data_IF_023831090407
#
_entry.id   IF_023831090407
#
_cell.length_a   1.000
_cell.length_b   1.000
_cell.length_c   1.000
_cell.angle_alpha   90.00
_cell.angle_beta   90.00
_cell.angle_gamma   90.00
#
_symmetry.space_group_name_H-M   'P 1'
#
loop_
_entity.id
_entity.type
_entity.pdbx_description
1 polymer ?
#
# COMPACT_ATOMS: atom_id res chain seq x y z
N UNK A 1 -5.40 -26.65 -12.02
CA UNK A 1 -6.08 -25.98 -11.12
C UNK A 1 -6.67 -24.33 -11.50
N UNK A 2 -7.65 -24.13 -11.61
CA UNK A 2 -8.06 -23.03 -11.64
C UNK A 2 -8.62 -22.07 -10.59
N UNK A 3 -8.06 -20.76 -10.37
CA UNK A 3 -8.19 -20.25 -9.41
C UNK A 3 -8.69 -18.59 -9.82
N UNK A 4 -10.17 -18.32 -8.81
CA UNK A 4 -10.75 -17.33 -9.11
C UNK A 4 -10.63 -15.96 -8.46
N UNK A 5 -9.85 -15.01 -8.80
CA UNK A 5 -9.26 -13.85 -7.83
C UNK A 5 -10.54 -12.90 -7.92
N UNK A 6 -10.99 -12.40 -7.39
CA UNK A 6 -12.07 -11.73 -6.65
C UNK A 6 -11.90 -10.05 -5.89
N UNK A 7 -11.85 -8.99 -6.76
CA UNK A 7 -11.42 -7.51 -6.67
C UNK A 7 -12.53 -6.69 -7.05
N UNK A 8 -12.58 -5.46 -6.30
CA UNK A 8 -13.11 -4.66 -6.49
C UNK A 8 -12.31 -4.13 -7.90
N UNK A 9 -10.97 -3.43 -7.99
CA UNK A 9 -10.51 -3.23 -9.16
C UNK A 9 -9.56 -4.06 -9.63
N UNK A 10 -9.62 -3.96 -10.79
CA UNK A 10 -8.26 -4.30 -12.19
C UNK A 10 -8.65 -3.60 -13.06
N UNK A 11 -7.65 -3.63 -13.73
CA UNK A 11 -7.44 -2.47 -14.94
C UNK A 11 -8.70 -2.29 -15.85
N UNK A 12 -9.05 -1.29 -16.35
CA UNK A 12 -8.88 -0.09 -16.57
C UNK A 12 -8.84 0.99 -15.49
N UNK A 13 -9.31 0.32 -14.10
CA UNK A 13 -9.73 0.70 -12.75
C UNK A 13 -9.34 0.18 -11.76
N UNK A 14 -8.36 1.10 -11.58
CA UNK A 14 -6.94 0.66 -10.25
C UNK A 14 -6.74 2.06 -9.55
N UNK A 15 -7.63 1.98 -8.30
CA UNK A 15 -7.54 3.17 -7.36
C UNK A 15 -6.07 3.03 -6.47
N UNK A 16 -5.80 2.11 -6.08
CA UNK A 16 -4.85 1.78 -5.23
C UNK A 16 -3.69 0.41 -5.15
N UNK A 17 -2.82 0.45 -3.93
CA UNK A 17 -2.59 -1.00 -3.73
C UNK A 17 -3.03 -2.11 -4.26
N UNK A 18 -4.37 -2.36 -3.72
CA UNK A 18 -4.67 -3.82 -3.59
C UNK A 18 -5.17 -4.52 -5.09
N UNK A 19 -5.93 -3.40 -5.93
CA UNK A 19 -6.12 -3.33 -7.27
C UNK A 19 -4.28 -3.35 -7.96
N UNK A 20 -3.42 -2.88 -7.60
CA UNK A 20 -1.88 -2.78 -8.64
C UNK A 20 -1.46 -4.51 -8.04
N UNK A 21 -1.58 -5.08 -6.75
CA UNK A 21 -1.13 -6.15 -6.39
C UNK A 21 -1.74 -7.47 -7.10
N UNK A 22 -3.51 -7.12 -7.59
CA UNK A 22 -4.45 -8.15 -7.69
C UNK A 22 -3.87 -8.00 -9.01
N UNK A 23 -3.77 -6.90 -10.19
CA UNK A 23 -3.44 -7.08 -11.36
C UNK A 23 -2.16 -7.93 -11.32
N UNK A 24 -1.05 -7.53 -11.00
CA UNK A 24 0.14 -8.02 -11.00
C UNK A 24 0.56 -9.60 -10.77
N UNK A 25 -0.39 -9.83 -9.55
CA UNK A 25 -0.65 -11.17 -8.42
C UNK A 25 -1.41 -11.96 -10.54
N UNK A 26 -2.21 -11.73 -10.62
CA UNK A 26 -3.00 -12.49 -11.73
C UNK A 26 -2.01 -12.84 -13.32
N UNK A 27 -1.10 -11.75 -13.51
CA UNK A 27 -0.55 -12.14 -14.64
C UNK A 27 0.76 -12.99 -14.20
N UNK A 28 1.31 -12.97 -12.78
CA UNK A 28 2.60 -14.34 -12.55
C UNK A 28 2.04 -15.35 -12.40
N UNK A 29 0.74 -15.58 -11.36
CA UNK A 29 -0.61 -16.69 -11.97
C UNK A 29 -0.48 -17.44 -13.05
N UNK A 30 -0.94 -16.80 -13.91
CA UNK A 30 -0.91 -17.33 -15.61
C UNK A 30 -0.19 -17.94 -16.13
N UNK A 31 1.26 -17.55 -15.69
CA UNK A 31 2.11 -18.67 -16.09
C UNK A 31 2.02 -19.72 -15.49
N UNK A 32 1.53 -20.49 -14.31
CA UNK A 32 1.75 -21.61 -13.31
C UNK A 32 0.34 -22.04 -13.56
N UNK A 33 -0.63 -21.39 -13.24
CA UNK A 33 -2.39 -22.09 -13.22
C UNK A 33 -3.31 -21.45 -13.76
N UNK A 34 -4.41 -21.66 -14.78
CA UNK A 34 -5.64 -20.88 -14.59
C UNK A 34 -6.62 -19.80 -13.88
N UNK A 35 -6.11 -19.10 -14.90
CA UNK A 35 -6.88 -17.80 -13.78
C UNK A 35 -7.79 -16.96 -14.17
N UNK A 36 -8.87 -17.06 -12.98
CA UNK A 36 -10.29 -15.80 -13.93
C UNK A 36 -9.92 -15.04 -12.49
N UNK A 37 -10.48 -13.86 -13.49
CA UNK A 37 -10.51 -12.31 -12.16
C UNK A 37 -11.86 -12.40 -12.51
N UNK A 38 -12.51 -11.57 -11.65
CA UNK A 38 -13.98 -10.87 -11.48
C UNK A 38 -13.79 -9.74 -10.79
N UNK A 39 -14.40 -8.69 -11.56
CA UNK A 39 -14.07 -7.57 -10.97
C UNK A 39 -15.13 -6.07 -11.40
N UNK A 40 -15.21 -4.92 -10.18
CA UNK A 40 -16.07 -4.24 -10.70
C UNK A 40 -16.16 -3.57 -12.36
N UNK A 41 -16.58 -2.65 -12.08
CA UNK A 41 -17.12 -1.55 -13.45
C UNK A 41 -17.39 -1.79 -14.54
N UNK A 42 -17.85 -3.18 -14.77
CA UNK A 42 -18.66 -3.38 -16.32
C UNK A 42 -17.62 -4.57 -16.64
N UNK A 43 -17.75 -4.69 -17.88
CA UNK A 43 -16.98 -5.81 -18.83
C UNK A 43 -15.35 -5.25 -19.32
N UNK A 44 -14.67 -6.21 -19.67
CA UNK A 44 -13.32 -5.76 -20.16
C UNK A 44 -13.24 -6.65 -21.05
N UNK A 45 -12.51 -6.03 -22.26
CA UNK A 45 -11.99 -6.66 -23.48
C UNK A 45 -11.39 -7.82 -22.93
N UNK A 46 -11.15 -9.25 -23.97
CA UNK A 46 -10.46 -9.83 -23.85
C UNK A 46 -8.66 -9.84 -23.48
N UNK A 47 -8.18 -10.29 -22.72
CA UNK A 47 -7.10 -9.89 -22.32
C UNK A 47 -5.95 -10.95 -23.67
N UNK A 48 -5.01 -10.46 -23.75
CA UNK A 48 -4.11 -11.26 -24.59
C UNK A 48 -3.21 -12.30 -23.84
N UNK A 49 -3.09 -11.96 -22.29
CA UNK A 49 -2.32 -12.65 -21.22
C UNK A 49 -2.86 -13.94 -20.72
N UNK A 50 -3.98 -14.60 -21.85
CA UNK A 50 -5.23 -15.96 -21.14
C UNK A 50 -5.55 -15.44 -19.91
N UNK A 51 -5.96 -14.87 -18.82
CA UNK A 51 -6.73 -14.30 -18.31
C UNK A 51 -7.76 -13.86 -18.47
N UNK A 52 -8.94 -15.20 -17.98
CA UNK A 52 -10.36 -14.86 -17.73
C UNK A 52 -10.89 -13.54 -17.23
N UNK A 53 -11.01 -12.46 -17.78
CA UNK A 53 -11.71 -11.46 -16.72
C UNK A 53 -13.30 -11.07 -17.32
N UNK A 54 -14.01 -10.98 -16.08
CA UNK A 54 -15.33 -10.95 -15.76
C UNK A 54 -15.89 -9.46 -15.12
N UNK A 55 -16.32 -8.31 -15.58
CA UNK A 55 -16.42 -7.22 -14.52
C UNK A 55 -18.24 -7.32 -14.89
N UNK A 56 -18.35 -6.38 -13.59
CA UNK A 56 -20.09 -6.42 -13.17
C UNK A 56 -20.18 -4.75 -12.95
N UNK A 57 -21.47 -4.69 -13.07
CA UNK A 57 -21.95 -3.52 -12.80
C UNK A 57 -23.00 -3.40 -11.65
N UNK A 58 -23.10 -2.19 -11.21
CA UNK A 58 -24.13 -2.39 -10.59
C UNK A 58 -25.33 -2.25 -10.85
N UNK A 59 -26.38 -2.93 -10.19
CA UNK A 59 -28.14 -3.60 -10.56
C UNK A 59 -28.65 -2.21 -10.18
N UNK A 60 -29.27 -1.98 -11.79
CA UNK A 60 -30.03 -0.32 -11.85
C UNK A 60 -31.19 -0.48 -10.57
N UNK A 61 -31.73 -1.73 -10.18
CA UNK A 61 -32.31 -1.43 -8.89
C UNK A 61 -32.19 -1.25 -7.36
N UNK A 62 -30.58 -1.16 -7.53
CA UNK A 62 -30.18 -0.45 -6.08
C UNK A 62 -29.74 1.07 -6.36
N UNK A 63 -30.02 1.52 -7.66
CA UNK A 63 -29.22 3.27 -7.39
C UNK A 63 -30.20 3.86 -6.79
N UNK A 64 -29.23 4.56 -6.00
CA UNK A 64 -30.11 4.97 -4.62
C UNK A 64 -29.10 4.42 -3.53
N UNK A 65 -28.92 3.22 -3.52
CA UNK A 65 -28.82 2.53 -2.45
C UNK A 65 -27.53 2.76 -1.74
N UNK A 66 -27.59 2.35 -0.61
CA UNK A 66 -25.98 2.82 0.57
C UNK A 66 -25.15 2.30 -0.57
N UNK A 67 -23.79 3.06 -0.71
CA UNK A 67 -22.56 2.11 -1.25
C UNK A 67 -22.70 0.73 -1.00
N UNK A 68 -22.32 0.40 0.89
CA UNK A 68 -22.05 -0.84 1.07
C UNK A 68 -23.40 -2.30 0.48
N UNK A 69 -23.98 -2.15 0.29
CA UNK A 69 -25.47 -2.39 -0.20
C UNK A 69 -25.17 -2.83 -1.85
N UNK A 70 -24.62 -1.94 -2.75
CA UNK A 70 -24.26 -1.95 -3.39
C UNK A 70 -23.11 -3.13 -4.00
N UNK A 71 -22.12 -2.98 -2.94
CA UNK A 71 -21.31 -3.40 -3.24
C UNK A 71 -21.96 -5.20 -2.99
N UNK A 72 -22.22 -5.44 -2.08
CA UNK A 72 -23.00 -6.68 -2.00
C UNK A 72 -23.50 -7.28 -2.93
N UNK A 73 -24.67 -6.50 -3.72
CA UNK A 73 -25.34 -6.90 -4.73
C UNK A 73 -24.20 -6.98 -6.05
N UNK A 74 -23.15 -6.40 -6.27
CA UNK A 74 -22.32 -7.03 -7.15
C UNK A 74 -21.31 -8.32 -6.76
N UNK A 75 -20.94 -9.12 -5.12
CA UNK A 75 -20.65 -9.89 -4.64
C UNK A 75 -21.38 -10.89 -5.30
N UNK A 76 -22.48 -10.72 -5.29
CA UNK A 76 -23.43 -12.05 -5.22
C UNK A 76 -23.39 -12.37 -6.97
N UNK A 77 -23.31 -11.59 -7.80
CA UNK A 77 -22.86 -11.80 -9.11
C UNK A 77 -21.42 -12.73 -9.32
N UNK A 78 -20.67 -11.90 -8.72
CA UNK A 78 -19.58 -12.66 -8.29
C UNK A 78 -19.54 -14.27 -8.21
N UNK A 79 -19.95 -14.57 -7.08
CA UNK A 79 -20.70 -15.69 -6.70
C UNK A 79 -20.99 -16.84 -7.32
N UNK A 80 -21.73 -16.18 -8.12
CA UNK A 80 -22.68 -17.17 -9.12
C UNK A 80 -21.82 -17.60 -10.54
N UNK A 81 -20.55 -16.94 -10.94
CA UNK A 81 -19.47 -17.55 -11.75
C UNK A 81 -18.87 -18.18 -11.38
N UNK A 82 -18.59 -18.63 -10.06
CA UNK A 82 -17.28 -19.50 -9.34
C UNK A 82 -17.31 -20.37 -9.85
N UNK A 83 -18.56 -21.13 -10.18
CA UNK A 83 -18.64 -23.00 -10.37
C UNK A 83 -18.05 -23.60 -11.17
N UNK A 84 -16.69 -22.94 -11.67
CA UNK A 84 -15.84 -23.61 -12.07
C UNK A 84 -14.28 -23.57 -11.44
N UNK A 85 -14.27 -22.90 -10.33
CA UNK A 85 -12.97 -22.63 -9.97
C UNK A 85 -12.78 -23.61 -8.40
N UNK A 86 -11.45 -24.37 -8.83
CA UNK A 86 -11.24 -25.20 -7.81
C UNK A 86 -10.78 -24.49 -6.52
N UNK A 87 -10.95 -23.25 -6.62
CA UNK A 87 -10.36 -22.17 -5.40
C UNK A 87 -10.89 -20.80 -5.66
N UNK A 88 -11.44 -20.02 -5.01
CA UNK A 88 -11.47 -18.28 -4.70
C UNK A 88 -10.41 -17.39 -4.10
N UNK A 89 -10.14 -16.63 -4.29
CA UNK A 89 -9.11 -15.86 -3.58
C UNK A 89 -9.81 -14.40 -3.72
N UNK A 90 -10.26 -13.75 -2.52
CA UNK A 90 -10.55 -12.51 -2.50
C UNK A 90 -9.88 -11.17 -1.96
N UNK A 91 -9.86 -10.11 -2.39
CA UNK A 91 -9.25 -8.83 -1.77
C UNK A 91 -10.21 -8.11 -1.44
N UNK A 92 -9.67 -7.01 -0.38
CA UNK A 92 -10.58 -6.18 0.36
C UNK A 92 -11.79 -7.12 0.44
N UNK A 93 -12.60 -6.18 1.90
CA UNK A 93 -13.70 -6.39 2.10
C UNK A 93 -15.07 -6.10 0.61
N UNK A 94 -14.31 -5.78 0.05
CA UNK A 94 -15.46 -5.44 -1.20
C UNK A 94 -15.54 -6.46 -2.26
N UNK A 95 -14.80 -8.00 -2.36
CA UNK A 95 -15.05 -9.00 -2.56
C UNK A 95 -15.30 -9.88 -1.76
N UNK A 96 -14.90 -9.60 -0.40
CA UNK A 96 -15.09 -11.12 0.59
C UNK A 96 -16.07 -11.78 0.65
N UNK A 97 -17.45 -10.94 0.57
CA UNK A 97 -18.92 -11.82 0.81
C UNK A 97 -18.72 -12.90 -0.44
N UNK A 98 -18.32 -12.59 -1.77
CA UNK A 98 -18.42 -12.94 -3.27
C UNK A 98 -17.89 -14.61 -2.78
N UNK A 99 -16.56 -14.81 -2.22
CA UNK A 99 -15.63 -15.34 -1.75
C UNK A 99 -16.16 -16.32 -0.94
N UNK A 100 -16.63 -16.00 0.62
CA UNK A 100 -17.40 -16.49 1.25
C UNK A 100 -18.92 -17.02 0.79
N UNK A 101 -19.66 -16.86 -0.30
CA UNK A 101 -20.83 -17.27 -0.77
C UNK A 101 -20.01 -18.84 -1.66
N UNK A 102 -19.14 -18.20 -2.96
CA UNK A 102 -18.77 -19.29 -3.36
C UNK A 102 -18.49 -20.49 -2.70
N UNK A 103 -17.72 -20.24 -1.98
CA UNK A 103 -16.91 -21.11 -0.83
C UNK A 103 -18.53 -22.27 -0.43
N UNK A 104 -19.42 -21.83 -0.23
CA UNK A 104 -20.14 -22.09 0.64
C UNK A 104 -21.60 -23.03 -0.01
N UNK A 105 -21.66 -22.21 -1.39
CA UNK A 105 -22.17 -22.58 -2.96
C UNK A 105 -21.57 -23.61 -3.29
N UNK A 106 -20.67 -24.23 -3.48
CA UNK A 106 -19.63 -24.60 -4.74
C UNK A 106 -18.45 -26.08 -3.87
N UNK A 107 -18.70 -25.75 -2.57
CA UNK A 107 -17.36 -26.32 -1.86
C UNK A 107 -16.21 -26.43 -2.24
N UNK A 108 -16.00 -25.40 -2.84
CA UNK A 108 -14.32 -24.73 -2.64
C UNK A 108 -13.84 -24.06 -1.59
N UNK A 109 -12.25 -24.57 -1.31
CA UNK A 109 -11.58 -23.17 -0.86
C UNK A 109 -11.91 -21.45 -1.08
N UNK A 110 -11.89 -21.13 0.20
CA UNK A 110 -12.19 -19.44 0.13
C UNK A 110 -10.21 -19.12 0.79
N UNK A 111 -9.63 -18.45 0.02
CA UNK A 111 -8.56 -17.33 0.23
C UNK A 111 -8.99 -15.95 0.36
N UNK A 112 -8.54 -15.40 1.78
CA UNK A 112 -8.74 -13.96 1.77
C UNK A 112 -7.03 -13.65 1.94
N UNK A 113 -6.56 -12.20 0.97
CA UNK A 113 -5.42 -10.82 1.48
C UNK A 113 -6.50 -9.66 2.09
N UNK A 114 -5.55 -9.89 3.38
CA UNK A 114 -5.76 -8.52 4.06
C UNK A 114 -4.52 -7.65 3.39
N UNK A 115 -5.23 -6.26 2.75
CA UNK A 115 -4.45 -5.39 2.11
C UNK A 115 -4.69 -3.98 3.43
N UNK A 116 -6.31 -4.21 3.99
CA UNK A 116 -6.04 -3.66 5.46
C UNK A 116 -7.45 -4.00 6.07
N UNK A 117 -7.08 -3.61 6.94
CA UNK A 117 -8.47 -4.22 8.45
C UNK A 117 -9.17 -3.00 8.65
N UNK A 118 -10.73 -3.01 8.50
CA UNK A 118 -11.50 -2.02 8.91
C UNK A 118 -11.61 -1.67 10.24
N UNK A 119 -11.15 -2.76 11.67
CA UNK A 119 -11.09 -2.34 12.56
C UNK A 119 -9.79 -1.51 13.28
N UNK A 120 -8.86 -1.29 12.02
CA UNK A 120 -7.75 -0.50 12.52
C UNK A 120 -7.92 0.89 10.94
N UNK A 121 -9.20 0.99 10.82
CA UNK A 121 -9.19 2.28 10.36
C UNK A 121 -10.64 3.16 10.32
N UNK A 122 -11.13 3.17 11.60
CA UNK A 122 -11.88 3.72 12.40
C UNK A 122 -12.63 5.15 11.79
N UNK A 123 -11.39 6.16 11.44
CA UNK A 123 -12.07 7.10 10.61
C UNK A 123 -12.68 6.80 9.19
N UNK A 124 -13.00 5.68 8.91
CA UNK A 124 -13.54 5.53 7.91
C UNK A 124 -14.99 5.46 8.00
N UNK A 125 -14.97 5.59 9.19
CA UNK A 125 -16.80 5.73 9.66
C UNK A 125 -17.34 7.05 9.08
N UNK A 126 -16.36 8.56 8.93
CA UNK A 126 -16.56 9.53 9.02
C UNK A 126 -17.39 9.78 7.23
N UNK A 127 -16.56 8.38 6.48
CA UNK A 127 -16.55 8.64 4.92
C UNK A 127 -17.76 7.87 4.51
N UNK A 128 -17.90 6.53 4.84
CA UNK A 128 -18.70 5.36 4.99
C UNK A 128 -20.31 5.35 5.96
N UNK A 129 -20.65 6.28 6.68
CA UNK A 129 -21.92 6.50 7.56
C UNK A 129 -21.89 4.96 8.05
N UNK A 130 -23.48 4.46 7.93
CA UNK A 130 -23.82 3.19 8.34
C UNK A 130 -22.76 1.74 7.63
N UNK A 131 -22.40 2.56 6.02
CA UNK A 131 -21.53 1.04 5.41
C UNK A 131 -20.72 0.84 6.00
N UNK A 132 -20.15 1.47 7.19
CA UNK A 132 -18.59 1.18 7.91
C UNK A 132 -19.27 -0.20 8.69
N UNK A 133 -20.17 0.02 9.16
CA UNK A 133 -20.81 -1.20 9.88
C UNK A 133 -21.00 -2.76 9.31
N UNK A 134 -21.40 -2.51 7.99
CA UNK A 134 -21.70 -3.41 6.75
C UNK A 134 -20.41 -3.79 6.61
N UNK A 135 -18.89 -3.44 6.37
CA UNK A 135 -18.19 -3.41 5.63
C UNK A 135 -17.36 -4.45 6.87
N UNK A 136 -17.22 -3.83 7.77
CA UNK A 136 -16.77 -4.42 8.94
C UNK A 136 -17.00 -5.75 9.53
N UNK A 137 -18.74 -6.03 9.23
CA UNK A 137 -19.21 -7.30 9.53
C UNK A 137 -18.67 -8.30 8.20
N UNK A 138 -18.79 -7.39 6.61
CA UNK A 138 -17.93 -8.64 5.95
C UNK A 138 -17.30 -8.94 5.84
N UNK A 139 -16.37 -8.23 6.22
CA UNK A 139 -14.80 -8.77 6.57
C UNK A 139 -14.65 -9.44 7.42
N UNK A 140 -15.68 -9.24 8.82
CA UNK A 140 -15.30 -9.78 9.80
C UNK A 140 -15.42 -11.69 9.49
N UNK A 141 -16.76 -11.64 8.92
CA UNK A 141 -17.62 -12.83 8.63
C UNK A 141 -16.68 -13.65 7.40
N UNK A 142 -15.79 -13.27 6.72
CA UNK A 142 -15.69 -14.04 5.29
C UNK A 142 -14.01 -14.34 6.17
N UNK A 143 -13.05 -13.37 7.02
CA UNK A 143 -11.66 -13.98 8.08
C UNK A 143 -12.12 -15.52 8.70
N UNK A 144 -13.55 -15.09 9.30
CA UNK A 144 -13.67 -15.78 10.23
C UNK A 144 -13.77 -17.29 9.32
N UNK A 145 -14.14 -17.55 8.26
CA UNK A 145 -15.07 -18.91 7.45
C UNK A 145 -13.82 -19.22 6.67
N UNK A 146 -12.69 -18.07 6.50
CA UNK A 146 -11.93 -18.85 5.12
C UNK A 146 -11.03 -19.31 5.46
N UNK A 147 -10.17 -20.61 4.74
CA UNK A 147 -9.96 -21.68 4.98
C UNK A 147 -7.78 -21.19 4.99
N UNK A 148 -7.62 -19.68 4.42
CA UNK A 148 -6.68 -19.19 4.34
C UNK A 148 -6.11 -17.70 4.71
N UNK A 149 -5.59 -16.86 5.23
CA UNK A 149 -5.63 -15.58 5.39
C UNK A 149 -4.83 -15.42 5.06
N UNK A 150 -4.55 -14.57 3.98
CA UNK A 150 -3.02 -13.93 3.89
C UNK A 150 -2.28 -11.89 4.40
N UNK A 151 -1.74 -12.43 5.38
CA UNK A 151 -1.55 -11.06 5.88
C UNK A 151 -0.38 -10.51 4.39
N UNK A 152 -0.27 -9.28 4.37
CA UNK A 152 0.65 -9.12 3.19
C UNK A 152 2.04 -8.40 3.91
N UNK A 153 2.19 -8.90 5.56
CA UNK A 153 3.93 -8.06 6.02
C UNK A 153 3.17 -9.38 7.83
N UNK A 154 4.51 -9.44 7.82
CA UNK A 154 4.24 -9.52 9.72
C UNK A 154 3.72 -8.92 10.32
N UNK A 155 3.79 -7.33 10.54
CA UNK A 155 2.67 -6.76 11.17
C UNK A 155 1.26 -7.21 10.79
N UNK A 156 0.85 -6.94 9.43
CA UNK A 156 -0.33 -7.45 9.05
C UNK A 156 -0.77 -8.56 9.74
N UNK A 157 -0.04 -9.48 9.75
CA UNK A 157 -0.63 -11.21 10.29
C UNK A 157 -0.91 -10.83 12.12
N UNK A 158 0.31 -9.89 12.75
CA UNK A 158 -0.30 -9.63 14.41
C UNK A 158 -1.88 -8.90 14.62
N UNK A 159 -1.87 -7.35 13.09
CA UNK A 159 -2.70 -7.25 13.36
C UNK A 159 -4.28 -7.57 13.27
N UNK A 160 -3.80 -8.57 11.53
CA UNK A 160 -5.41 -10.34 11.96
C UNK A 160 -5.58 -10.50 13.13
N UNK A 161 -4.56 -11.18 13.81
CA UNK A 161 -4.69 -11.65 14.98
C UNK A 161 -5.54 -11.05 16.01
N UNK A 162 -4.69 -9.92 16.81
CA UNK A 162 -5.10 -8.91 17.18
C UNK A 162 -6.78 -8.58 17.55
N UNK A 163 -6.91 -8.23 16.17
CA UNK A 163 -9.02 -8.01 15.68
C UNK A 163 -9.27 -9.06 15.81
N UNK A 164 -9.22 -10.45 15.18
CA UNK A 164 -9.99 -11.36 15.04
C UNK A 164 -9.21 -12.78 16.33
N UNK A 165 -9.39 -12.85 17.30
CA UNK A 165 -8.70 -13.66 17.78
C UNK A 165 -9.15 -14.60 18.00
N UNK A 166 -10.81 -14.93 17.23
CA UNK A 166 -10.92 -16.64 16.72
C UNK A 166 -10.24 -17.20 15.98
N UNK A 167 -9.86 -16.68 15.04
CA UNK A 167 -8.84 -16.74 13.81
C UNK A 167 -7.59 -17.69 14.30
N UNK A 168 -8.00 -19.12 13.61
CA UNK A 168 -6.66 -19.96 14.44
C UNK A 168 -5.33 -19.34 13.57
N UNK A 169 -4.32 -18.88 14.52
CA UNK A 169 -3.20 -18.47 13.88
C UNK A 169 -2.21 -19.13 12.88
N UNK A 170 -2.61 -20.68 12.72
CA UNK A 170 -1.90 -21.81 11.41
C UNK A 170 -3.15 -21.25 10.25
N UNK A 171 -3.64 -20.70 10.09
CA UNK A 171 -4.39 -20.03 9.12
C UNK A 171 -3.85 -18.90 8.32
N UNK A 172 -3.54 -18.10 9.20
CA UNK A 172 -2.46 -16.72 8.80
C UNK A 172 -1.17 -17.02 8.32
N UNK A 173 -1.30 -16.61 6.92
CA UNK A 173 -0.02 -17.26 5.96
C UNK A 173 0.77 -15.62 6.02
N UNK A 174 2.05 -15.31 5.78
CA UNK A 174 2.69 -13.99 5.48
C UNK A 174 2.95 -14.18 4.25
N UNK A 175 2.27 -13.65 2.64
CA UNK A 175 2.89 -13.54 1.19
C UNK A 175 3.02 -11.84 1.29
N UNK A 176 4.28 -11.34 1.15
CA UNK A 176 4.33 -9.85 0.90
C UNK A 176 3.92 -9.25 -0.25
N UNK A 177 3.44 -8.05 -0.90
CA UNK A 177 3.50 -8.23 -2.10
C UNK A 177 5.02 -7.81 -3.11
N UNK A 178 4.98 -7.96 -4.27
CA UNK A 178 5.97 -8.01 -5.23
C UNK A 178 6.36 -6.65 -5.26
N UNK A 179 7.41 -6.27 -6.09
CA UNK A 179 7.49 -5.35 -6.70
C UNK A 179 8.29 -5.32 -8.42
N UNK A 180 7.88 -4.69 -9.39
CA UNK A 180 8.24 -5.05 -10.60
C UNK A 180 9.39 -3.87 -10.75
N UNK A 181 10.88 -4.57 -10.69
CA UNK A 181 11.85 -4.08 -10.73
C UNK A 181 12.01 -3.15 -12.03
N UNK A 182 11.15 -3.61 -13.29
CA UNK A 182 11.53 -3.30 -14.19
C UNK A 182 11.23 -1.78 -14.59
N UNK A 183 9.88 -1.41 -13.94
CA UNK A 183 9.30 -0.08 -13.70
C UNK A 183 10.16 1.10 -12.37
N UNK A 184 11.20 0.20 -12.07
CA UNK A 184 11.69 1.03 -10.95
C UNK A 184 13.35 0.71 -11.31
N UNK A 185 14.06 1.20 -12.62
CA UNK A 185 15.22 1.09 -12.91
C UNK A 185 15.98 2.67 -12.49
N UNK A 186 17.26 2.73 -12.25
CA UNK A 186 17.36 4.12 -12.31
C UNK A 186 17.76 4.57 -13.94
N UNK A 187 17.68 5.89 -13.93
CA UNK A 187 17.21 7.04 -15.18
C UNK A 187 19.02 6.75 -15.92
N UNK A 188 19.27 6.82 -17.03
CA UNK A 188 20.65 6.57 -17.62
C UNK A 188 20.77 8.39 -18.23
N UNK A 189 19.55 8.98 -18.54
CA UNK A 189 19.72 10.00 -19.26
C UNK A 189 19.70 11.38 -17.86
N UNK A 190 20.59 11.85 -17.71
CA UNK A 190 20.65 12.61 -17.01
C UNK A 190 20.22 13.95 -17.11
N UNK A 191 20.28 14.39 -18.48
CA UNK A 191 19.66 15.42 -19.27
C UNK A 191 17.66 15.39 -19.27
N UNK A 192 17.26 14.34 -19.19
CA UNK A 192 15.63 14.56 -18.49
C UNK A 192 15.66 14.79 -17.11
N UNK A 193 16.51 13.63 -16.18
CA UNK A 193 16.50 14.19 -14.93
C UNK A 193 16.64 15.75 -14.98
N UNK A 194 17.44 16.30 -15.01
CA UNK A 194 17.89 17.48 -14.59
C UNK A 194 16.84 18.15 -15.22
N UNK A 195 16.09 18.48 -16.33
CA UNK A 195 14.87 18.63 -16.80
C UNK A 195 13.51 18.48 -16.23
N UNK A 196 13.25 17.25 -15.23
CA UNK A 196 12.51 16.91 -14.67
C UNK A 196 12.63 17.82 -13.27
N UNK A 197 13.78 17.81 -12.31
CA UNK A 197 14.13 18.80 -11.32
C UNK A 197 13.69 19.89 -11.55
N UNK A 198 13.81 20.60 -12.48
CA UNK A 198 13.67 22.04 -13.06
C UNK A 198 12.28 21.85 -13.64
N UNK A 199 11.87 21.50 -13.59
CA UNK A 199 10.22 21.43 -14.06
C UNK A 199 9.47 21.60 -12.77
N UNK A 200 9.79 21.10 -11.57
CA UNK A 200 8.81 21.05 -10.64
C UNK A 200 9.95 21.90 -9.60
N UNK A 201 11.03 22.65 -9.72
CA UNK A 201 11.58 23.69 -8.98
C UNK A 201 12.42 22.80 -7.96
N UNK A 202 12.93 21.70 -8.29
CA UNK A 202 13.85 20.97 -7.16
C UNK A 202 15.27 21.02 -7.21
N UNK A 203 16.11 21.83 -6.64
CA UNK A 203 17.82 21.66 -6.66
C UNK A 203 17.94 20.49 -6.55
N UNK A 204 19.26 20.39 -7.75
CA UNK A 204 19.96 19.14 -7.99
C UNK A 204 20.93 19.38 -6.84
N UNK A 205 21.76 20.42 -6.39
CA UNK A 205 22.63 20.83 -5.51
C UNK A 205 22.57 20.91 -3.73
N UNK A 206 21.29 20.43 -3.58
CA UNK A 206 20.84 20.46 -2.23
C UNK A 206 20.85 19.27 -1.66
N UNK A 207 21.12 18.60 -0.37
CA UNK A 207 20.48 17.12 -0.09
C UNK A 207 19.06 17.13 -0.13
N UNK A 208 18.57 16.15 -0.46
CA UNK A 208 17.00 16.08 -0.60
C UNK A 208 16.38 15.06 0.16
N UNK A 209 15.44 15.48 0.79
CA UNK A 209 14.17 14.80 1.54
C UNK A 209 13.27 14.38 0.81
N UNK A 210 12.82 13.18 0.62
CA UNK A 210 11.42 12.99 -0.61
C UNK A 210 10.38 12.31 0.51
N UNK A 211 8.96 12.57 0.26
CA UNK A 211 8.22 12.28 0.62
C UNK A 211 7.01 11.74 -0.29
N UNK A 212 6.61 10.46 -0.40
CA UNK A 212 5.69 9.97 -1.60
C UNK A 212 4.72 9.75 -1.07
N UNK A 213 3.31 10.24 -1.49
CA UNK A 213 1.92 9.42 -0.65
C UNK A 213 0.61 10.36 -0.94
N UNK A 214 -0.18 9.86 -0.55
CA UNK A 214 -1.82 10.81 -0.52
C UNK A 214 -1.46 11.29 0.98
N UNK A 215 -2.41 12.34 0.84
CA UNK A 215 -2.96 13.65 1.65
C UNK A 215 -3.62 12.67 2.35
N UNK A 216 -3.52 11.91 3.81
CA UNK A 216 -4.34 10.89 4.77
C UNK A 216 -3.87 10.76 6.18
N UNK A 217 -4.77 10.37 6.82
CA UNK A 217 -4.04 10.70 8.13
C UNK A 217 -3.22 9.34 8.50
N UNK A 218 -3.59 8.24 7.51
CA UNK A 218 -2.91 6.67 8.02
C UNK A 218 -1.30 7.29 7.47
N UNK A 219 -0.68 7.75 6.50
CA UNK A 219 0.65 8.22 5.95
C UNK A 219 1.32 9.31 6.65
N UNK A 220 0.82 9.73 7.71
CA UNK A 220 1.58 10.98 8.93
C UNK A 220 2.37 11.79 8.21
N UNK A 221 1.42 12.47 7.02
CA UNK A 221 2.50 13.37 6.56
C UNK A 221 2.64 14.62 7.73
N UNK A 222 1.54 15.45 8.60
CA UNK A 222 1.53 16.08 9.70
C UNK A 222 3.08 15.90 10.72
N UNK A 223 3.23 14.64 10.82
CA UNK A 223 4.06 14.08 11.48
C UNK A 223 5.68 14.56 10.36
N UNK A 224 5.55 14.52 9.96
CA UNK A 224 6.76 14.67 9.13
C UNK A 224 7.24 15.84 8.69
N UNK A 225 6.40 16.81 8.83
CA UNK A 225 6.24 18.54 8.36
C UNK A 225 6.99 18.69 9.82
N UNK A 226 6.37 18.48 11.15
CA UNK A 226 6.58 18.81 12.01
C UNK A 226 7.96 18.16 12.49
N UNK A 227 8.58 17.26 12.20
CA UNK A 227 10.46 16.38 12.16
C UNK A 227 11.12 17.69 11.66
N UNK A 228 10.20 17.93 9.91
CA UNK A 228 11.03 19.02 9.44
C UNK A 228 11.61 20.65 10.30
N UNK A 229 10.70 20.96 11.27
CA UNK A 229 11.31 21.88 11.78
C UNK A 229 12.72 21.67 12.47
N UNK A 230 13.15 20.40 12.28
CA UNK A 230 14.72 19.97 13.03
C UNK A 230 15.04 19.51 12.70
N UNK A 231 15.55 19.32 11.34
CA UNK A 231 16.69 18.48 10.32
C UNK A 231 17.12 20.16 9.73
N UNK A 232 18.26 19.95 9.41
CA UNK A 232 19.20 21.48 8.77
C UNK A 232 18.05 21.74 7.65
N UNK A 233 19.07 22.88 7.90
CA UNK A 233 17.70 24.29 7.00
C UNK A 233 18.51 24.22 5.41
N UNK A 234 19.60 23.62 5.35
CA UNK A 234 20.17 23.67 3.42
C UNK A 234 19.14 22.33 3.46
N UNK A 235 18.83 21.45 4.53
CA UNK A 235 18.05 20.36 3.49
C UNK A 235 16.68 20.77 2.75
N UNK A 236 16.72 19.99 1.23
CA UNK A 236 15.59 20.05 0.72
C UNK A 236 14.44 19.42 1.10
N UNK A 237 13.00 19.88 1.06
CA UNK A 237 12.05 18.88 1.26
C UNK A 237 11.30 18.84 -0.22
N UNK A 238 11.04 17.57 -0.81
CA UNK A 238 10.20 17.41 -1.48
C UNK A 238 9.07 16.65 -0.98
N UNK A 239 7.72 16.79 -1.32
CA UNK A 239 6.29 16.35 -0.99
C UNK A 239 5.73 15.98 -2.30
N UNK A 240 5.55 15.03 -2.70
CA UNK A 240 5.04 14.71 -3.90
C UNK A 240 3.56 13.86 -3.45
N UNK A 241 2.82 15.14 -2.83
CA UNK A 241 1.79 14.50 -2.02
C UNK A 241 0.02 15.32 -2.48
N UNK A 242 -0.78 14.70 -2.44
CA UNK A 242 -2.01 15.12 -3.32
C UNK A 242 -2.87 14.27 -2.71
N UNK A 243 -4.38 14.21 -3.80
CA UNK A 243 -5.64 13.18 -3.07
C UNK A 243 -6.26 13.20 -1.61
N UNK A 244 -5.97 14.57 -0.99
CA UNK A 244 -6.40 14.44 0.33
C UNK A 244 -7.73 13.83 0.48
N UNK A 245 -7.96 13.02 1.72
CA UNK A 245 -9.06 11.85 2.15
C UNK A 245 -10.35 12.81 2.11
N UNK A 246 -10.12 14.10 3.32
CA UNK A 246 -10.57 14.94 3.72
C UNK A 246 -10.14 16.14 3.65
N UNK A 247 -11.22 17.16 3.70
CA UNK A 247 -10.64 18.79 3.67
C UNK A 247 -9.85 19.22 4.65
N UNK A 248 -10.08 18.58 6.08
CA UNK A 248 -9.79 19.38 7.15
C UNK A 248 -8.21 18.73 7.52
N UNK A 249 -7.99 17.15 6.75
CA UNK A 249 -6.72 17.19 6.50
C UNK A 249 -5.54 17.65 5.31
N UNK A 250 -6.25 17.93 4.65
CA UNK A 250 -5.64 18.85 3.50
C UNK A 250 -5.41 20.58 3.72
N UNK A 251 -6.48 20.57 4.60
CA UNK A 251 -6.30 22.19 5.44
C UNK A 251 -4.84 22.54 6.62
N UNK A 252 -5.36 21.27 7.33
CA UNK A 252 -3.65 21.22 8.00
C UNK A 252 -2.58 21.01 7.77
N UNK A 253 -2.40 19.70 6.53
CA UNK A 253 -0.86 19.67 5.70
C UNK A 253 -0.90 21.22 5.16
N UNK A 254 -1.90 22.09 4.39
CA UNK A 254 -1.55 23.24 3.66
C UNK A 254 -0.80 24.20 5.31
N UNK A 255 -1.93 24.49 6.12
CA UNK A 255 -1.37 25.31 7.34
C UNK A 255 0.39 24.99 7.58
N UNK A 256 0.70 23.70 7.48
CA UNK A 256 2.11 23.53 8.17
C UNK A 256 2.74 23.64 6.93
N UNK A 257 2.50 23.28 5.84
CA UNK A 257 3.79 24.11 4.48
C UNK A 257 4.10 25.22 4.42
N UNK A 258 2.54 25.96 4.90
CA UNK A 258 2.73 27.66 4.84
C UNK A 258 4.00 27.89 5.83
N UNK A 259 3.38 27.33 7.22
CA UNK A 259 3.94 27.69 7.80
C UNK A 259 5.99 27.55 7.82
N UNK A 260 5.91 26.17 7.34
CA UNK A 260 7.37 25.81 6.97
C UNK A 260 8.07 26.46 6.07
N UNK A 261 7.41 26.87 4.59
CA UNK A 261 8.22 27.77 3.61
C UNK A 261 8.12 29.12 4.24
N UNK A 262 7.52 30.01 5.44
CA UNK A 262 7.89 31.04 6.09
C UNK A 262 9.15 30.80 7.17
N UNK A 263 9.68 29.84 7.49
CA UNK A 263 10.51 29.75 8.20
C UNK A 263 12.36 28.98 7.81
N UNK A 264 11.71 28.65 6.49
CA UNK A 264 13.20 27.76 5.83
C UNK A 264 12.56 27.91 3.90
N UNK A 265 13.91 27.89 3.08
CA UNK A 265 13.79 27.89 1.90
C UNK A 265 13.82 26.22 1.56
N UNK A 266 13.51 26.00 0.46
CA UNK A 266 13.96 24.55 -0.03
C UNK A 266 12.21 23.68 0.48
N UNK A 267 11.26 23.88 0.07
CA UNK A 267 10.05 23.33 0.76
C UNK A 267 9.29 23.32 -0.87
N UNK A 268 9.33 22.10 -1.29
CA UNK A 268 8.50 21.68 -2.95
C UNK A 268 7.60 20.79 -2.74
N UNK A 269 6.55 21.05 -2.97
CA UNK A 269 5.03 20.34 -2.76
C UNK A 269 4.78 20.49 -4.18
N UNK A 270 4.18 19.61 -4.24
CA UNK A 270 3.81 18.92 -5.89
C UNK A 270 2.52 18.30 -5.58
N UNK A 271 1.69 18.67 -5.89
CA UNK A 271 -0.05 18.88 -5.68
C UNK A 271 -0.65 17.43 -6.33
N UNK A 272 -0.06 17.39 -7.38
CA UNK A 272 -1.05 16.76 -9.00
C UNK A 272 -0.07 15.50 -8.49
N UNK A 273 -1.17 14.66 -8.85
CA UNK A 273 -0.53 13.61 -9.93
C UNK A 273 0.08 13.49 -10.87
N UNK A 274 2.00 13.03 -10.53
CA UNK A 274 2.65 13.36 -11.78
C UNK A 274 2.74 12.00 -12.72
N UNK A 275 3.17 11.84 -13.50
CA UNK A 275 3.61 10.76 -14.43
C UNK A 275 4.62 9.66 -14.04
N UNK A 276 5.06 8.62 -13.97
CA UNK A 276 5.58 7.68 -13.06
C UNK A 276 7.27 7.69 -13.55
N UNK A 277 7.58 8.23 -14.81
CA UNK A 277 8.64 8.80 -15.37
C UNK A 277 9.24 10.04 -14.26
N UNK A 278 8.08 10.87 -13.74
CA UNK A 278 8.91 12.03 -13.70
C UNK A 278 9.32 11.54 -12.00
N UNK A 279 8.34 10.94 -11.59
CA UNK A 279 8.48 10.60 -9.89
C UNK A 279 9.93 9.35 -9.89
N UNK A 280 10.01 8.90 -10.82
CA UNK A 280 11.50 7.50 -10.90
C UNK A 280 12.67 8.88 -10.69
N UNK A 281 12.64 10.04 -11.94
CA UNK A 281 13.62 11.04 -11.56
C UNK A 281 13.67 11.44 -10.59
N UNK A 282 12.35 12.76 -9.75
CA UNK A 282 12.47 12.31 -8.34
C UNK A 282 13.15 11.92 -7.74
N UNK A 283 13.35 10.48 -7.90
CA UNK A 283 13.09 9.22 -6.70
C UNK A 283 14.79 9.64 -7.17
N UNK A 284 15.38 9.25 -8.07
CA UNK A 284 16.63 8.51 -8.15
C UNK A 284 17.70 9.92 -7.83
N UNK A 285 17.48 11.44 -7.87
CA UNK A 285 18.05 12.32 -7.44
C UNK A 285 17.80 13.03 -5.89
N UNK A 286 17.22 12.09 -4.92
CA UNK A 286 17.34 12.10 -3.61
C UNK A 286 17.71 11.41 -3.16
N UNK A 287 18.08 12.36 -1.68
CA UNK A 287 19.29 11.55 -0.29
C UNK A 287 18.45 10.79 0.46
N UNK A 288 17.13 10.59 0.57
CA UNK A 288 16.78 9.88 2.12
C UNK A 288 14.87 9.66 1.82
N UNK A 289 14.64 9.19 1.60
CA UNK A 289 13.22 8.94 1.62
C UNK A 289 12.30 8.70 2.80
N UNK A 290 11.53 9.25 2.99
CA UNK A 290 10.18 9.46 4.49
C UNK A 290 9.38 7.99 4.24
N UNK A 291 8.83 7.77 5.01
CA UNK A 291 7.18 7.16 5.38
C UNK A 291 7.26 7.11 6.97
N UNK A 292 6.38 8.32 7.27
CA UNK A 292 6.17 8.91 8.67
C UNK A 292 4.64 8.00 8.91
N UNK A 293 3.69 7.20 7.93
CA UNK A 293 2.94 6.22 8.28
C UNK A 293 2.24 5.83 9.96
N UNK A 294 1.34 6.17 9.97
CA UNK A 294 1.03 5.30 11.55
C UNK A 294 0.13 4.43 11.58
N UNK A 295 -0.18 4.14 10.17
CA UNK A 295 -0.63 2.59 9.90
C UNK A 295 -0.07 2.56 8.28
N UNK A 296 0.66 1.70 8.37
CA UNK A 296 0.98 0.53 6.98
C UNK A 296 0.82 -0.78 6.81
N UNK A 297 0.09 -1.11 5.96
CA UNK A 297 0.07 -2.70 5.74
C UNK A 297 1.12 -3.07 5.59
N UNK A 298 2.03 -2.67 4.01
CA UNK A 298 3.13 -3.37 3.99
C UNK A 298 4.17 -2.15 3.44
N UNK A 299 3.76 -0.95 2.77
CA UNK A 299 4.49 0.19 2.50
C UNK A 299 5.51 -0.42 1.39
N UNK A 300 4.49 -0.69 -0.12
CA UNK A 300 4.97 -0.84 -1.60
C UNK A 300 5.99 0.31 -1.32
N UNK A 301 5.71 1.37 -1.16
CA UNK A 301 6.13 3.18 -1.52
C UNK A 301 7.82 3.07 -0.81
N UNK A 302 8.31 2.10 0.25
CA UNK A 302 9.51 1.70 0.83
C UNK A 302 10.14 1.16 -0.03
N UNK A 303 9.84 -0.12 -0.94
CA UNK A 303 10.19 -1.05 -1.66
C UNK A 303 10.53 -0.05 -3.12
N UNK A 304 9.90 0.56 -3.80
CA UNK A 304 9.90 1.71 -4.55
C UNK A 304 11.00 2.49 -4.50
N UNK A 305 10.91 3.52 -3.38
CA UNK A 305 12.48 4.22 -2.96
C UNK A 305 13.75 2.95 -2.14
N UNK A 306 13.72 2.18 -2.44
CA UNK A 306 14.72 1.09 -2.38
C UNK A 306 15.14 0.68 -3.31
N UNK A 307 13.99 0.38 -4.55
CA UNK A 307 14.37 -0.19 -5.72
C UNK A 307 15.10 1.12 -6.46
N UNK A 308 15.42 2.44 -6.34
CA UNK A 308 15.58 3.74 -6.25
C UNK A 308 17.14 4.05 -6.16
N UNK A 309 17.88 2.96 -5.38
CA UNK A 309 18.74 3.27 -3.88
C UNK A 309 18.71 4.26 -3.21
N UNK A 310 17.46 4.68 -2.16
CA UNK A 310 17.40 5.42 -1.22
C UNK A 310 17.07 4.56 0.06
N UNK A 311 18.04 5.28 0.99
CA UNK A 311 17.69 5.10 2.42
C UNK A 311 16.46 5.38 2.71
N UNK A 312 15.48 4.48 3.22
CA UNK A 312 14.39 4.87 4.02
C UNK A 312 14.14 4.90 5.78
N UNK A 313 13.51 6.25 5.80
CA UNK A 313 13.50 6.42 7.27
C UNK A 313 11.96 6.22 7.37
N UNK A 314 11.44 5.07 8.15
CA UNK A 314 10.04 4.68 8.09
C UNK A 314 9.68 4.48 9.63
N UNK A 315 8.87 4.71 9.86
CA UNK A 315 7.85 4.61 11.34
C UNK A 315 7.70 3.00 11.55
N UNK A 316 8.69 2.18 12.73
CA UNK A 316 8.53 1.12 13.11
C UNK A 316 6.52 0.54 13.26
N UNK A 317 6.02 0.96 12.38
CA UNK A 317 4.72 0.38 12.39
C UNK A 317 4.20 -0.73 10.96
N UNK A 318 3.05 -1.54 11.44
CA UNK A 318 3.10 -2.95 10.39
C UNK A 318 3.53 -3.53 9.55
N UNK A 319 4.01 -3.21 8.14
CA UNK A 319 4.52 -3.62 7.61
C UNK A 319 5.52 -3.59 7.33
N UNK A 320 6.24 -2.00 7.38
CA UNK A 320 7.44 -1.10 7.21
C UNK A 320 8.85 -1.89 7.97
N UNK A 321 8.47 -2.58 8.71
CA UNK A 321 9.81 -3.13 9.23
C UNK A 321 9.89 -4.45 8.82
N UNK A 322 9.32 -4.72 7.64
CA UNK A 322 9.40 -6.06 6.68
C UNK A 322 10.26 -5.35 5.65
N UNK A 323 9.76 -4.27 5.07
CA UNK A 323 10.83 -3.34 3.79
C UNK A 323 12.26 -2.99 4.63
N UNK A 324 12.24 -2.44 5.88
CA UNK A 324 13.27 -1.61 6.01
C UNK A 324 14.25 -2.75 6.64
N UNK A 325 15.30 -3.47 6.64
CA UNK A 325 16.21 -3.81 7.70
C UNK A 325 16.77 -2.82 8.38
N UNK A 326 16.87 -2.56 9.75
CA UNK A 326 17.41 -1.59 10.65
C UNK A 326 18.71 -1.50 10.46
N UNK A 327 19.58 -0.23 10.36
CA UNK A 327 20.91 -0.18 9.91
C UNK A 327 21.38 -0.66 8.92
N UNK A 328 20.82 -1.09 8.21
CA UNK A 328 21.31 -1.65 6.85
C UNK A 328 20.83 -1.22 5.64
N UNK A 329 19.22 -0.77 5.64
CA UNK A 329 18.79 -0.46 4.15
C UNK A 329 18.34 1.11 4.83
N UNK A 330 18.32 1.60 5.90
CA UNK A 330 17.80 2.34 6.54
C UNK A 330 17.55 2.37 7.99
N UNK A 331 16.45 3.25 8.60
CA UNK A 331 16.15 3.58 10.04
C UNK A 331 15.06 3.05 9.96
N UNK A 332 13.84 2.67 11.34
CA UNK A 332 13.20 2.69 11.95
C UNK A 332 12.83 3.46 12.87
N UNK A 333 11.92 4.49 13.00
CA UNK A 333 11.41 5.04 14.02
C UNK A 333 10.49 5.04 14.87
N UNK A 334 11.29 4.02 16.17
CA UNK A 334 9.63 3.70 17.05
C UNK A 334 8.65 4.55 17.46
N UNK A 335 7.32 4.04 17.36
CA UNK A 335 6.18 4.69 17.54
C UNK A 335 5.33 3.67 18.54
N UNK A 336 5.07 4.76 19.62
CA UNK A 336 4.45 4.26 20.80
C UNK A 336 2.22 4.70 20.27
N UNK A 337 1.86 4.06 20.24
CA UNK A 337 0.45 4.25 19.83
C UNK A 337 -0.82 4.46 20.73
N UNK A 338 -1.71 5.08 20.47
CA UNK A 338 -2.94 5.23 21.72
C UNK A 338 -3.74 3.76 21.19
N UNK A 339 -4.44 2.79 21.66
CA UNK A 339 -5.20 1.96 22.06
C UNK A 339 -6.64 2.26 21.14
N UNK A 340 -6.99 3.22 20.71
CA UNK A 340 -8.04 3.86 20.77
C UNK A 340 -8.22 3.67 19.13
N UNK A 341 -7.45 2.60 17.91
CA UNK A 341 -7.09 2.23 17.35
C UNK A 341 -7.35 3.75 15.87
N UNK A 342 -7.14 5.54 16.65
CA UNK A 342 -6.73 5.90 15.74
C UNK A 342 -4.94 5.96 15.12
N UNK A 343 -4.18 5.53 15.74
CA UNK A 343 -2.85 5.59 15.31
C UNK A 343 -2.14 6.37 16.20
N UNK A 344 -2.88 7.03 17.14
CA UNK A 344 -1.67 8.57 17.15
C UNK A 344 -1.09 8.53 18.31
N UNK A 345 0.28 9.13 17.48
CA UNK A 345 1.64 8.55 18.41
C UNK A 345 1.06 9.58 19.96
N UNK A 346 1.48 8.23 21.28
CA UNK A 346 1.46 8.49 22.90
C UNK A 346 2.57 9.56 23.00
N UNK A 347 3.46 10.14 22.55
CA UNK A 347 4.66 11.01 22.61
C UNK A 347 4.85 11.70 21.13
N UNK A 348 4.16 12.47 20.68
CA UNK A 348 4.59 13.17 19.57
C UNK A 348 5.53 13.95 19.46
N UNK A 349 6.15 14.54 20.44
CA UNK A 349 7.50 15.15 20.82
C UNK A 349 8.85 14.45 20.48
N UNK A 350 8.54 13.53 20.83
CA UNK A 350 9.59 12.67 21.01
C UNK A 350 9.43 11.69 19.24
N UNK A 351 8.60 11.30 18.80
CA UNK A 351 7.90 10.78 17.22
C UNK A 351 8.71 11.81 16.73
N UNK A 352 8.65 13.04 16.46
CA UNK A 352 9.23 13.88 15.70
C UNK A 352 10.41 14.18 15.69
N UNK A 353 10.88 14.51 17.06
CA UNK A 353 12.67 14.45 17.34
C UNK A 353 13.45 13.28 16.44
N UNK A 354 12.75 12.10 17.27
CA UNK A 354 13.93 10.71 16.41
C UNK A 354 13.73 10.71 15.10
N UNK A 355 12.48 11.17 14.66
CA UNK A 355 12.61 10.66 13.56
C UNK A 355 13.71 11.85 12.49
N UNK A 356 13.66 13.46 13.29
CA UNK A 356 14.15 14.20 12.26
C UNK A 356 15.74 13.88 12.69
N UNK A 357 16.58 13.25 13.74
CA UNK A 357 17.86 13.00 14.31
C UNK A 357 18.21 11.82 13.13
N UNK A 358 17.28 10.41 13.19
CA UNK A 358 17.68 9.65 11.46
C UNK A 358 17.74 10.51 10.28
N UNK A 359 17.01 11.67 9.58
CA UNK A 359 16.92 12.24 8.53
C UNK A 359 17.75 12.80 8.85
N UNK A 360 18.33 13.60 9.57
CA UNK A 360 19.89 13.97 10.12
C UNK A 360 20.90 13.42 9.77
N UNK A 361 21.04 12.17 10.73
CA UNK A 361 22.48 11.24 10.31
C UNK A 361 22.53 10.86 8.72
N UNK A 362 21.23 10.44 7.93
CA UNK A 362 21.78 10.45 6.96
C UNK A 362 22.19 11.64 5.52
N UNK A 363 21.46 12.58 5.98
CA UNK A 363 21.79 13.69 5.61
C UNK A 363 23.35 14.05 5.61
N UNK A 364 24.10 13.80 6.55
CA UNK A 364 25.33 14.38 7.05
C UNK A 364 25.98 13.49 7.46
N UNK A 365 25.80 11.91 6.32
CA UNK A 365 26.75 10.87 6.27
C UNK A 365 26.21 10.23 4.66
N UNK A 366 26.53 11.20 4.03
CA UNK A 366 25.90 10.66 2.46
C UNK A 366 26.94 9.43 2.09
N UNK A 367 27.69 8.84 2.41
CA UNK A 367 28.63 7.53 2.32
C UNK A 367 27.47 6.33 2.88
N UNK A 368 27.19 6.88 3.99
CA UNK A 368 26.31 5.68 4.89
C UNK A 368 24.93 5.55 4.13
N UNK A 369 24.48 6.92 3.72
CA UNK A 369 23.29 6.84 2.68
C UNK A 369 23.23 6.19 1.58
N UNK A 370 24.31 6.35 0.86
CA UNK A 370 24.18 6.03 -0.32
C UNK A 370 24.60 4.03 -0.49
N UNK A 371 25.53 3.83 1.13
CA UNK A 371 25.79 2.23 0.89
C UNK A 371 24.04 1.64 1.49
N UNK A 372 23.07 2.19 2.32
CA UNK A 372 21.89 1.67 2.56
C UNK A 372 21.03 1.58 1.13
N UNK A 373 21.17 2.43 0.33
CA UNK A 373 20.18 2.24 -0.56
C UNK A 373 20.30 1.48 -1.34
N UNK A 374 21.98 1.76 -1.35
CA UNK A 374 22.53 -0.14 -2.26
C UNK A 374 22.09 -1.29 -1.97
N UNK A 375 21.97 -1.83 -0.57
CA UNK A 375 21.66 -2.74 0.35
C UNK A 375 20.10 -2.69 0.06
N UNK A 376 19.21 -1.50 0.39
CA UNK A 376 17.96 -1.55 -0.06
C UNK A 376 17.36 -1.92 -1.64
N UNK A 377 18.22 -2.09 -2.56
CA UNK A 377 17.95 -2.20 -3.87
C UNK A 377 18.07 -4.03 -3.91
N UNK A 378 19.06 -4.01 -3.35
CA UNK A 378 19.87 -5.75 -3.24
C UNK A 378 18.73 -6.68 -2.22
N UNK A 379 17.84 -5.81 -1.28
CA UNK A 379 16.95 -6.58 -0.47
C UNK A 379 15.52 -6.77 -0.99
N UNK A 380 15.19 -5.82 -1.85
CA UNK A 380 14.56 -5.79 -2.92
C UNK A 380 14.65 -7.32 -4.25
N UNK A 381 15.31 -6.89 -4.91
CA UNK A 381 15.44 -8.04 -5.58
C UNK A 381 15.41 -9.24 -4.92
N UNK A 382 16.24 -9.69 -4.03
CA UNK A 382 16.05 -10.87 -3.49
C UNK A 382 14.89 -11.41 -2.81
N UNK A 383 14.07 -10.32 -2.26
CA UNK A 383 13.18 -11.15 -1.51
C UNK A 383 11.39 -10.81 -1.81
N UNK A 384 11.37 -9.27 -2.90
CA UNK A 384 9.94 -9.32 -2.98
C UNK A 384 9.76 -9.19 -4.66
N UNK A 385 10.34 -9.95 -5.14
CA UNK A 385 10.08 -10.67 -6.63
C UNK A 385 8.61 -10.88 -6.85
N UNK A 386 7.61 -10.57 -7.69
CA UNK A 386 6.47 -11.37 -7.88
C UNK A 386 6.74 -12.66 -8.19
N UNK A 387 7.42 -13.36 -8.79
CA UNK A 387 7.97 -14.40 -9.09
C UNK A 387 7.84 -15.40 -7.65
N UNK A 388 8.76 -14.83 -6.74
CA UNK A 388 8.43 -15.21 -5.50
C UNK A 388 7.23 -15.43 -4.66
N UNK A 389 6.57 -14.16 -4.92
CA UNK A 389 5.07 -14.12 -4.40
C UNK A 389 4.00 -15.17 -5.19
N UNK A 390 3.97 -15.28 -6.16
CA UNK A 390 4.04 -16.41 -6.84
C UNK A 390 3.74 -17.66 -6.68
N UNK A 391 5.01 -18.04 -6.77
CA UNK A 391 5.15 -19.13 -5.92
C UNK A 391 4.88 -19.83 -4.31
N UNK A 392 5.28 -18.80 -3.64
CA UNK A 392 3.81 -19.08 -2.21
C UNK A 392 2.92 -18.97 -2.67
N UNK A 393 2.51 -18.37 -2.73
CA UNK A 393 0.81 -18.31 -2.80
C UNK A 393 0.41 -19.56 -3.68
N UNK A 394 0.62 -19.95 -4.85
CA UNK A 394 0.32 -21.29 -5.80
C UNK A 394 0.75 -22.41 -4.44
N UNK A 395 1.96 -22.81 -3.72
CA UNK A 395 1.89 -23.43 -2.77
C UNK A 395 0.94 -23.21 -1.29
N UNK A 396 0.52 -22.10 -1.21
CA UNK A 396 -0.50 -22.45 -0.21
C UNK A 396 -2.15 -22.88 -0.64
N UNK A 397 -2.02 -22.33 -2.08
CA UNK A 397 -3.44 -23.15 -2.90
C UNK A 397 -3.43 -24.76 -3.21
N UNK A 398 -2.01 -24.93 -3.31
CA UNK A 398 -2.20 -26.69 -3.43
C UNK A 398 -2.06 -26.99 -1.90
N UNK A 399 -1.82 -26.60 -0.79
CA UNK A 399 -2.08 -27.18 0.25
C UNK A 399 -3.61 -27.52 1.13
N UNK A 400 -4.11 -26.75 -0.11
CA UNK A 400 -5.90 -26.33 0.42
C UNK A 400 -6.77 -27.44 -0.14
N UNK A 401 -6.24 -27.81 -1.65
CA UNK A 401 -7.03 -28.89 -2.65
C UNK A 401 -6.28 -30.39 -2.24
#
# INVERSE_FOLDING_TARGET
MRVDLLSREYPPHVYGGAGVHVTELAKVLAERIEVGVHCFEGARPADEQKIIVKGYEYCSEQEGANPALRTLGIDLQMAQHCDQADLVHSHTWYANMAGHWAKNLYEIPHVVTAHSLEPLRPWKREQLGGGYNLSSWAEKTAYLAADAVIGVSHGMKDDILRSYPQIDPDKVHVIHNGLDLADWQLPSDSQLVSHTLAKYGIDPDLPTVVFVGRITRQKGLPHFLQAVKQIPASTQVVLCAGAPDTKEIEKEVRQLVDQLSGQRSGIVWIENMMPHDDLVHILSSADVFVTPSIYEPMGIVNLEAAAMELPVVGTATGGIPDCIAEGETGYLVPIDQLTDGSGTPTNPVKFHRDMAERITDLIEHPDRAKQMGKAGRVRVEQKFSWQSVADKTVALYRSLL
#
